data_IF_963856285392
#
_entry.id   IF_963856285392
#
_cell.length_a   1.000
_cell.length_b   1.000
_cell.length_c   1.000
_cell.angle_alpha   90.00
_cell.angle_beta   90.00
_cell.angle_gamma   90.00
#
_symmetry.space_group_name_H-M   'P 1'
#
loop_
_entity.id
_entity.type
_entity.pdbx_description
1 polymer ?
#
# COMPACT_ATOMS: atom_id res chain seq x y z
N UNK A 1 -20.55 27.53 4.09
CA UNK A 1 -21.07 26.93 5.09
C UNK A 1 -20.35 25.79 4.77
N UNK A 2 -19.10 25.68 4.90
CA UNK A 2 -17.87 24.35 4.86
C UNK A 2 -18.25 23.68 5.96
N UNK A 3 -19.35 22.85 6.64
CA UNK A 3 -19.45 22.27 8.01
C UNK A 3 -18.65 20.92 8.35
N UNK A 4 -17.45 21.04 9.22
CA UNK A 4 -16.37 19.98 9.84
C UNK A 4 -17.59 18.83 9.00
N UNK A 5 -17.33 17.55 8.36
CA UNK A 5 -17.25 16.23 8.76
C UNK A 5 -17.42 15.70 9.78
N UNK A 6 -18.54 15.06 10.10
CA UNK A 6 -18.67 14.26 11.65
C UNK A 6 -17.82 12.95 11.13
N UNK A 7 -17.08 12.72 12.54
CA UNK A 7 -16.60 11.43 12.75
C UNK A 7 -17.24 10.12 12.10
N UNK A 8 -18.37 9.89 12.23
CA UNK A 8 -18.99 9.05 11.60
C UNK A 8 -19.21 9.36 10.02
N UNK A 9 -19.39 10.21 9.45
CA UNK A 9 -19.01 10.41 7.91
C UNK A 9 -17.67 9.95 7.55
N UNK A 10 -16.78 10.35 8.41
CA UNK A 10 -15.47 9.90 7.84
C UNK A 10 -15.02 8.07 8.52
N UNK A 11 -15.28 7.79 9.48
CA UNK A 11 -15.76 6.10 9.21
C UNK A 11 -16.12 5.32 8.41
N UNK A 12 -17.74 5.95 8.01
CA UNK A 12 -18.59 5.19 6.81
C UNK A 12 -17.31 5.73 5.39
N UNK A 13 -16.85 6.53 5.55
CA UNK A 13 -15.84 6.47 4.11
C UNK A 13 -14.96 5.80 4.10
N UNK A 14 -13.73 5.07 5.21
CA UNK A 14 -13.16 4.60 5.83
C UNK A 14 -13.05 3.13 5.91
N UNK A 15 -14.47 2.77 5.74
CA UNK A 15 -14.92 1.67 6.09
C UNK A 15 -14.39 0.51 5.01
N UNK A 16 -14.68 0.90 3.18
CA UNK A 16 -14.18 0.08 2.38
C UNK A 16 -12.46 -0.34 2.45
N UNK A 17 -11.84 0.84 2.98
CA UNK A 17 -10.43 0.46 3.49
C UNK A 17 -9.83 -0.73 3.93
N UNK A 18 -10.95 -1.59 4.93
CA UNK A 18 -10.40 -2.28 5.41
C UNK A 18 -10.97 -4.00 4.81
N UNK A 19 -11.60 -4.18 4.16
CA UNK A 19 -11.84 -5.48 3.04
C UNK A 19 -10.31 -4.94 2.09
N UNK A 20 -10.26 -4.10 1.43
CA UNK A 20 -9.00 -3.54 0.64
C UNK A 20 -7.73 -4.28 1.17
N UNK A 21 -7.85 -3.56 2.48
CA UNK A 21 -6.29 -3.75 2.75
C UNK A 21 -6.03 -5.49 3.56
N UNK A 22 -7.28 -5.94 4.06
CA UNK A 22 -7.31 -7.49 4.50
C UNK A 22 -6.86 -8.41 3.17
N UNK A 23 -7.34 -7.92 1.99
CA UNK A 23 -7.48 -8.70 0.77
C UNK A 23 -5.66 -8.45 0.15
N UNK A 24 -5.25 -7.32 0.15
CA UNK A 24 -3.60 -6.62 -0.66
C UNK A 24 -2.68 -7.59 0.52
N UNK A 25 -2.67 -7.76 1.76
CA UNK A 25 -1.57 -8.80 2.68
C UNK A 25 -1.96 -9.91 1.98
N UNK A 26 -2.90 -10.75 2.15
CA UNK A 26 -2.90 -12.02 1.54
C UNK A 26 -2.52 -12.19 0.31
N UNK A 27 -2.80 -10.96 -0.56
CA UNK A 27 -2.31 -11.39 -2.07
C UNK A 27 -0.64 -11.43 -2.12
N UNK A 28 -0.09 -11.47 -0.96
CA UNK A 28 1.69 -11.28 -1.40
C UNK A 28 1.89 -12.36 -0.37
N UNK A 29 1.70 -12.52 0.92
CA UNK A 29 2.42 -13.32 1.88
C UNK A 29 1.44 -14.82 1.62
N UNK A 30 0.06 -14.57 2.11
CA UNK A 30 0.12 -16.40 2.00
C UNK A 30 -0.76 -16.78 0.83
N UNK A 31 -1.18 -16.14 -0.34
CA UNK A 31 -1.85 -16.52 -1.72
C UNK A 31 -0.37 -17.00 -2.15
N UNK A 32 0.39 -16.52 -2.37
CA UNK A 32 1.34 -17.41 -3.30
C UNK A 32 2.36 -19.15 -2.27
N UNK A 33 2.38 -18.67 -1.25
CA UNK A 33 2.74 -19.90 -0.78
C UNK A 33 1.72 -20.66 -0.42
N UNK A 34 0.32 -20.46 -0.29
CA UNK A 34 -0.99 -21.29 -0.03
C UNK A 34 -0.59 -21.87 -1.89
N UNK A 35 -0.69 -21.35 -2.88
CA UNK A 35 -0.50 -22.05 -4.09
C UNK A 35 0.40 -22.97 -4.26
N UNK A 36 1.44 -22.93 -3.76
CA UNK A 36 2.86 -23.91 -4.11
C UNK A 36 2.59 -24.68 -3.11
N UNK A 37 2.50 -24.54 -1.63
CA UNK A 37 2.57 -25.86 -0.47
C UNK A 37 1.07 -26.60 -0.53
N UNK A 38 0.31 -25.76 -0.37
CA UNK A 38 -0.72 -27.06 -0.32
C UNK A 38 -1.62 -27.37 -1.97
N UNK A 39 -1.54 -26.14 -2.85
CA UNK A 39 -2.18 -26.78 -3.96
C UNK A 39 -1.62 -27.89 -5.12
N UNK A 40 0.02 -27.33 -4.74
CA UNK A 40 0.37 -27.99 -5.63
C UNK A 40 1.61 -27.68 -6.95
N UNK A 41 1.25 -26.18 -6.99
CA UNK A 41 1.56 -25.52 -8.20
C UNK A 41 3.02 -25.40 -8.21
N UNK A 42 3.92 -25.31 -9.19
CA UNK A 42 5.33 -24.72 -8.94
C UNK A 42 5.29 -23.36 -8.60
N UNK A 43 6.88 -22.94 -8.10
CA UNK A 43 7.27 -22.02 -7.91
C UNK A 43 7.52 -21.03 -8.69
N UNK A 44 7.60 -20.88 -9.77
CA UNK A 44 7.70 -20.60 -11.10
C UNK A 44 6.69 -19.94 -11.49
N UNK A 45 5.79 -20.92 -11.25
CA UNK A 45 3.96 -20.66 -12.13
C UNK A 45 3.62 -19.79 -11.38
N UNK A 46 3.87 -19.75 -10.22
CA UNK A 46 3.16 -18.90 -8.85
C UNK A 46 4.17 -17.14 -9.06
N UNK A 47 5.19 -17.41 -9.09
CA UNK A 47 5.73 -16.10 -9.19
C UNK A 47 5.90 -15.33 -10.88
N UNK A 48 5.76 -16.13 -11.86
CA UNK A 48 5.26 -15.54 -12.95
C UNK A 48 3.77 -14.98 -13.14
N UNK A 49 2.66 -15.50 -12.75
CA UNK A 49 1.57 -15.06 -12.14
C UNK A 49 1.74 -13.96 -11.45
N UNK A 50 2.31 -13.80 -9.92
CA UNK A 50 1.89 -12.28 -9.38
C UNK A 50 2.72 -11.21 -10.10
N UNK A 51 3.65 -11.78 -10.64
CA UNK A 51 4.69 -10.81 -11.10
C UNK A 51 4.25 -10.02 -12.69
N UNK A 52 3.69 -11.02 -13.36
CA UNK A 52 3.33 -10.36 -14.74
C UNK A 52 1.85 -9.72 -14.57
N UNK A 53 0.63 -10.18 -13.30
CA UNK A 53 -0.43 -9.59 -12.69
C UNK A 53 0.16 -8.03 -12.37
N UNK A 54 1.03 -7.47 -11.44
CA UNK A 54 1.42 -6.99 -11.05
C UNK A 54 1.92 -5.70 -12.23
N UNK A 55 2.69 -6.42 -12.64
CA UNK A 55 3.27 -5.40 -14.10
C UNK A 55 2.08 -4.85 -14.66
N UNK A 56 1.04 -5.68 -14.81
CA UNK A 56 -0.28 -5.48 -15.92
C UNK A 56 -1.21 -4.23 -15.08
N UNK A 57 -1.16 -4.56 -13.95
CA UNK A 57 -1.97 -3.32 -12.97
C UNK A 57 -1.53 -2.10 -13.15
N UNK A 58 0.17 -2.08 -13.12
CA UNK A 58 0.63 -0.45 -13.37
C UNK A 58 0.18 0.34 -14.70
N UNK A 59 0.01 -0.71 -15.71
CA UNK A 59 -0.14 -0.24 -16.90
C UNK A 59 -1.74 -0.06 -17.12
N UNK A 60 -3.19 -0.78 -16.17
CA UNK A 60 -4.40 -0.57 -15.80
C UNK A 60 -5.02 0.81 -15.54
N UNK A 61 -3.79 1.09 -14.19
CA UNK A 61 -4.52 2.12 -13.02
C UNK A 61 -4.41 3.61 -14.20
N UNK A 62 -3.91 4.12 -14.87
CA UNK A 62 -3.73 5.23 -15.92
C UNK A 62 -5.16 5.10 -17.08
N UNK A 63 -5.46 3.74 -17.46
CA UNK A 63 -6.66 3.42 -18.42
C UNK A 63 -8.21 3.84 -17.39
N UNK A 64 -7.97 2.49 -16.32
CA UNK A 64 -9.49 2.81 -15.25
C UNK A 64 -9.12 4.05 -14.82
N UNK A 65 -8.46 5.22 -14.68
CA UNK A 65 -8.13 6.23 -14.07
C UNK A 65 -9.20 7.47 -14.66
N UNK A 66 -8.38 7.00 -16.61
CA UNK A 66 -9.30 8.05 -17.41
C UNK A 66 -10.54 7.50 -17.70
N UNK A 67 -10.89 6.32 -17.98
CA UNK A 67 -12.45 5.55 -17.56
C UNK A 67 -13.19 6.38 -16.28
N UNK A 68 -12.85 6.61 -15.19
CA UNK A 68 -13.29 7.42 -14.12
C UNK A 68 -13.58 8.15 -14.39
N UNK A 69 -12.38 9.35 -15.44
CA UNK A 69 -13.03 10.36 -15.25
C UNK A 69 -13.74 11.22 -16.32
N UNK A 70 -13.72 10.11 -17.19
CA UNK A 70 -15.22 10.34 -18.12
C UNK A 70 -16.39 9.88 -17.85
N UNK A 71 -16.36 8.95 -16.38
CA UNK A 71 -18.19 8.44 -16.27
C UNK A 71 -18.35 9.88 -15.36
N UNK A 72 -20.04 9.63 -15.81
CA UNK A 72 -21.25 10.62 -15.21
C UNK A 72 -22.53 9.78 -14.84
N UNK A 73 -22.69 9.37 -14.00
CA UNK A 73 -24.20 9.09 -13.30
C UNK A 73 -24.77 9.86 -12.40
N UNK A 74 -26.12 9.18 -12.20
CA UNK A 74 -27.55 10.01 -11.20
C UNK A 74 -26.17 9.60 -9.74
N UNK A 75 -25.58 8.69 -9.33
CA UNK A 75 -25.16 8.32 -8.18
C UNK A 75 -23.40 8.82 -8.19
N UNK A 76 -22.94 9.53 -8.82
CA UNK A 76 -21.43 10.28 -8.72
C UNK A 76 -20.81 9.97 -9.77
N UNK A 77 -19.49 9.95 -9.83
CA UNK A 77 -18.22 9.49 -10.61
C UNK A 77 -17.62 8.32 -9.80
N UNK A 78 -17.29 8.42 -8.80
CA UNK A 78 -16.59 7.15 -8.55
C UNK A 78 -17.36 6.53 -7.43
N UNK A 79 -18.47 6.31 -7.29
CA UNK A 79 -19.41 5.46 -6.56
C UNK A 79 -19.72 4.24 -6.96
N UNK A 80 -20.12 4.23 -8.67
CA UNK A 80 -20.39 3.52 -9.43
C UNK A 80 -19.17 2.69 -9.53
N UNK A 81 -18.03 2.67 -9.50
CA UNK A 81 -16.63 2.56 -9.80
C UNK A 81 -16.23 1.27 -8.30
N UNK A 82 -16.83 2.01 -7.55
CA UNK A 82 -17.18 1.27 -6.05
C UNK A 82 -17.72 0.17 -5.99
N UNK A 83 -19.19 0.42 -6.56
CA UNK A 83 -20.18 -0.56 -6.67
C UNK A 83 -20.01 -1.98 -7.74
N UNK A 84 -18.70 -1.45 -9.04
CA UNK A 84 -18.93 -2.33 -10.00
C UNK A 84 -17.87 -3.35 -9.27
N UNK A 85 -16.28 -2.72 -8.59
CA UNK A 85 -15.77 -3.39 -7.81
C UNK A 85 -15.85 -4.56 -7.15
N UNK A 86 -17.71 -4.34 -5.84
CA UNK A 86 -17.78 -5.11 -5.12
C UNK A 86 -17.96 -6.47 -5.45
N UNK A 87 -18.71 -6.77 -6.34
CA UNK A 87 -18.93 -7.87 -6.96
C UNK A 87 -17.86 -8.90 -7.85
N UNK A 88 -17.08 -7.73 -8.83
CA UNK A 88 -15.55 -8.68 -9.21
C UNK A 88 -15.18 -9.24 -7.91
N UNK A 89 -14.35 -8.29 -6.94
CA UNK A 89 -13.44 -8.70 -5.92
C UNK A 89 -14.45 -9.85 -5.02
N UNK A 90 -15.20 -10.24 -5.18
CA UNK A 90 -16.06 -11.21 -4.28
C UNK A 90 -16.21 -12.67 -4.53
N UNK A 91 -15.81 -11.90 -5.94
CA UNK A 91 -16.18 -13.60 -6.63
C UNK A 91 -14.62 -14.11 -6.97
N UNK A 92 -13.69 -13.36 -6.99
CA UNK A 92 -12.03 -13.23 -7.49
C UNK A 92 -11.44 -14.01 -6.02
N UNK A 93 -11.96 -13.34 -4.89
CA UNK A 93 -11.75 -13.74 -3.63
C UNK A 93 -12.06 -15.18 -3.07
N UNK A 94 -13.01 -15.49 -3.83
CA UNK A 94 -14.09 -16.61 -3.44
C UNK A 94 -13.14 -17.71 -4.09
N UNK A 95 -13.55 -17.42 -5.91
CA UNK A 95 -12.06 -18.35 -6.67
C UNK A 95 -10.59 -18.41 -6.04
N UNK A 96 -10.02 -17.72 -5.77
CA UNK A 96 -8.55 -17.48 -5.43
C UNK A 96 -8.16 -18.23 -3.43
N UNK A 97 -9.21 -17.85 -2.75
CA UNK A 97 -9.09 -18.20 -1.42
C UNK A 97 -9.98 -19.59 -1.41
N UNK A 98 -10.52 -20.07 -2.10
CA UNK A 98 -11.38 -21.11 -2.15
C UNK A 98 -10.94 -22.54 -3.00
N UNK A 99 -9.82 -21.91 -3.97
CA UNK A 99 -8.98 -23.16 -4.59
C UNK A 99 -8.82 -24.28 -3.86
N UNK A 100 -8.86 -25.85 -4.80
CA UNK A 100 -8.69 -26.79 -4.43
C UNK A 100 -7.57 -27.57 -4.83
N UNK A 101 -6.98 -28.53 -4.33
CA UNK A 101 -5.41 -29.46 -5.16
C UNK A 101 -6.34 -29.85 -6.56
N UNK A 102 -5.29 -29.92 -7.65
CA UNK A 102 -5.54 -30.26 -9.29
C UNK A 102 -6.02 -29.01 -10.21
N UNK A 103 -6.13 -27.52 -9.81
CA UNK A 103 -6.22 -26.44 -10.76
C UNK A 103 -5.01 -26.57 -11.11
N UNK A 104 -4.93 -25.78 -12.58
CA UNK A 104 -4.06 -25.60 -13.62
C UNK A 104 -3.26 -24.28 -13.08
N UNK A 105 -2.02 -23.93 -14.27
CA UNK A 105 -1.74 -22.25 -14.18
C UNK A 105 -2.76 -21.52 -14.64
N UNK A 106 -3.80 -21.69 -15.53
CA UNK A 106 -4.88 -20.83 -15.97
C UNK A 106 -5.61 -20.35 -15.40
N UNK A 107 -6.07 -20.94 -14.31
CA UNK A 107 -6.82 -20.95 -13.38
C UNK A 107 -6.66 -19.55 -12.26
N UNK A 108 -5.13 -19.80 -12.10
CA UNK A 108 -4.55 -18.79 -11.39
C UNK A 108 -4.06 -17.45 -11.59
N UNK A 109 -3.57 -17.44 -12.91
CA UNK A 109 -3.58 -16.48 -13.70
C UNK A 109 -4.91 -15.70 -14.16
N UNK A 110 -6.14 -16.42 -14.56
CA UNK A 110 -7.18 -16.02 -15.09
C UNK A 110 -7.90 -15.24 -13.58
N UNK A 111 -7.99 -15.60 -12.25
CA UNK A 111 -8.53 -15.27 -11.19
C UNK A 111 -7.74 -14.22 -10.63
N UNK A 112 -6.08 -13.91 -10.80
CA UNK A 112 -5.54 -13.25 -10.33
C UNK A 112 -5.96 -11.85 -11.31
N UNK A 113 -6.14 -11.64 -12.72
CA UNK A 113 -6.00 -10.55 -13.31
C UNK A 113 -7.80 -9.99 -12.71
N UNK A 114 -8.54 -10.94 -13.11
CA UNK A 114 -9.88 -10.25 -12.20
C UNK A 114 -9.73 -9.59 -11.27
N UNK A 115 -9.33 -10.17 -9.97
CA UNK A 115 -8.80 -9.38 -8.84
C UNK A 115 -7.85 -7.96 -8.45
N UNK A 116 -6.94 -8.26 -9.44
CA UNK A 116 -6.29 -6.58 -9.44
C UNK A 116 -6.85 -5.89 -10.19
N UNK A 117 -7.65 -6.18 -11.49
CA UNK A 117 -8.70 -5.52 -11.95
C UNK A 117 -9.75 -4.73 -10.96
N UNK A 118 -10.53 -5.69 -10.37
CA UNK A 118 -11.31 -5.32 -9.28
C UNK A 118 -10.94 -4.47 -8.33
N UNK A 119 -10.03 -4.81 -7.50
CA UNK A 119 -8.57 -3.95 -6.94
C UNK A 119 -8.20 -2.69 -7.19
N UNK A 120 -7.99 -2.42 -8.35
CA UNK A 120 -7.77 -0.88 -8.98
C UNK A 120 -8.91 -0.48 -8.89
N UNK A 121 -9.50 -1.04 -9.52
CA UNK A 121 -11.22 -0.02 -9.75
C UNK A 121 -11.68 0.44 -8.07
N UNK A 122 -11.66 -0.49 -7.57
CA UNK A 122 -11.90 -0.20 -5.38
C UNK A 122 -11.10 1.01 -5.16
N UNK A 123 -9.57 0.76 -5.22
CA UNK A 123 -8.54 1.40 -4.67
C UNK A 123 -8.52 2.96 -5.12
N UNK A 124 -8.63 3.16 -6.90
CA UNK A 124 -8.72 4.22 -7.37
C UNK A 124 -9.99 4.93 -7.17
N UNK A 125 -11.17 4.43 -7.71
CA UNK A 125 -12.50 5.35 -7.12
C UNK A 125 -12.59 5.70 -5.60
N UNK A 126 -11.88 4.63 -4.75
CA UNK A 126 -12.14 5.10 -3.22
C UNK A 126 -11.06 5.75 -2.87
N UNK A 127 -10.24 6.21 -3.57
CA UNK A 127 -8.87 7.17 -3.15
C UNK A 127 -9.11 8.64 -4.13
N UNK A 128 -9.94 8.19 -4.85
CA UNK A 128 -10.31 9.32 -5.54
C UNK A 128 -11.36 10.23 -5.03
N UNK A 129 -12.52 9.72 -4.68
CA UNK A 129 -13.69 10.34 -4.37
C UNK A 129 -13.25 11.02 -2.69
N UNK A 130 -12.16 9.96 -1.78
CA UNK A 130 -11.36 10.82 -0.45
C UNK A 130 -10.99 11.93 -0.86
N UNK A 131 -10.39 12.48 -2.30
CA UNK A 131 -10.07 13.71 -2.70
C UNK A 131 -10.86 14.70 -2.95
N UNK A 132 -12.25 14.30 -2.93
CA UNK A 132 -13.00 15.65 -3.46
C UNK A 132 -14.23 15.24 -2.38
N UNK A 133 -14.00 14.71 -1.28
CA UNK A 133 -14.86 15.02 -0.23
C UNK A 133 -14.75 16.43 0.85
N UNK A 134 -13.28 16.94 0.59
CA UNK A 134 -13.61 18.25 1.01
C UNK A 134 -12.97 18.97 0.62
N UNK A 135 -12.44 20.42 0.03
CA UNK A 135 -11.87 21.42 -0.94
C UNK A 135 -10.95 22.01 0.66
N UNK A 136 -10.96 21.42 1.58
CA UNK A 136 -10.21 22.32 2.90
C UNK A 136 -9.10 21.30 2.97
N UNK A 137 -7.94 21.39 3.24
CA UNK A 137 -6.33 21.06 3.80
C UNK A 137 -6.89 20.36 5.01
N UNK A 138 -6.84 20.92 5.45
CA UNK A 138 -6.70 20.17 7.02
C UNK A 138 -7.89 18.42 7.26
N UNK A 139 -9.00 19.44 6.60
CA UNK A 139 -10.03 18.05 6.20
C UNK A 139 -9.75 16.76 5.49
N UNK A 140 -8.97 16.91 4.73
CA UNK A 140 -8.53 16.31 3.66
C UNK A 140 -7.97 15.39 4.53
N UNK A 141 -6.70 15.97 5.05
CA UNK A 141 -5.90 15.24 5.96
C UNK A 141 -6.51 14.10 7.04
N UNK A 142 -7.81 14.87 7.57
CA UNK A 142 -8.20 13.67 8.53
C UNK A 142 -9.13 12.60 7.33
N UNK A 143 -10.26 13.04 6.42
CA UNK A 143 -10.36 12.13 5.58
C UNK A 143 -9.32 10.76 5.33
N UNK A 144 -8.10 10.70 5.02
CA UNK A 144 -7.00 9.97 4.98
C UNK A 144 -6.21 9.39 6.43
N UNK A 145 -6.63 10.05 7.23
CA UNK A 145 -6.38 9.61 8.28
C UNK A 145 -7.04 8.59 8.87
N UNK A 146 -8.45 9.01 8.76
CA UNK A 146 -9.40 7.50 8.73
C UNK A 146 -9.35 6.61 7.66
N UNK A 147 -9.06 6.94 6.50
CA UNK A 147 -8.48 5.78 5.43
C UNK A 147 -7.40 5.00 5.56
N UNK A 148 -6.15 5.57 6.77
CA UNK A 148 -5.20 4.85 6.94
C UNK A 148 -5.47 3.68 7.79
N UNK A 149 -6.18 4.56 9.03
CA UNK A 149 -6.50 3.63 10.03
C UNK A 149 -7.44 2.26 9.99
N UNK A 150 -7.99 2.51 8.63
CA UNK A 150 -9.04 1.59 8.31
C UNK A 150 -8.39 0.88 7.59
N UNK A 151 -7.36 0.82 6.92
CA UNK A 151 -6.36 -0.10 6.51
C UNK A 151 -5.27 -0.71 7.26
N UNK A 152 -5.16 -0.35 8.52
CA UNK A 152 -4.26 -0.93 9.21
C UNK A 152 -5.14 -1.86 10.06
N UNK A 153 -5.99 -1.50 10.52
CA UNK A 153 -7.32 -2.34 11.24
C UNK A 153 -7.93 -3.50 10.36
N UNK A 154 -7.82 -3.00 9.23
CA UNK A 154 -8.16 -4.34 8.06
C UNK A 154 -6.97 -5.72 8.12
N UNK A 155 -5.78 -5.13 7.80
CA UNK A 155 -4.92 -6.15 7.55
C UNK A 155 -4.75 -6.93 9.39
N UNK A 156 -4.56 -5.97 10.57
CA UNK A 156 -4.91 -6.50 11.70
C UNK A 156 -6.01 -7.80 11.77
N UNK A 157 -7.00 -6.98 11.56
CA UNK A 157 -8.41 -8.62 11.41
C UNK A 157 -8.11 -9.50 10.76
N UNK A 158 -7.38 -9.47 9.28
CA UNK A 158 -7.18 -10.70 8.38
C UNK A 158 -6.40 -11.49 8.87
N UNK A 159 -5.14 -11.44 9.63
CA UNK A 159 -3.84 -11.35 10.20
C UNK A 159 -4.68 -12.57 11.50
N UNK A 160 -5.03 -12.19 12.56
CA UNK A 160 -5.87 -12.69 13.50
C UNK A 160 -6.79 -13.90 12.65
N UNK A 161 -7.42 -14.24 11.40
CA UNK A 161 -7.79 -15.29 12.01
C UNK A 161 -7.14 -17.02 11.56
N UNK A 162 -6.15 -16.94 10.88
CA UNK A 162 -5.24 -18.43 10.96
C UNK A 162 -4.94 -18.84 12.33
N UNK A 163 -4.27 -18.28 13.00
CA UNK A 163 -3.90 -18.08 14.19
C UNK A 163 -5.38 -18.24 15.57
N UNK A 164 -5.85 -17.42 15.15
CA UNK A 164 -7.15 -17.87 16.02
C UNK A 164 -7.94 -19.44 15.51
N UNK A 165 -8.57 -19.52 14.09
CA UNK A 165 -8.59 -20.94 14.03
C UNK A 165 -7.79 -21.69 14.15
N UNK A 166 -6.40 -21.49 13.97
CA UNK A 166 -5.39 -22.80 14.21
C UNK A 166 -5.89 -23.07 16.28
N UNK A 167 -5.69 -22.24 16.86
CA UNK A 167 -6.41 -22.85 18.25
C UNK A 167 -7.28 -23.54 18.49
N UNK A 168 -8.35 -22.58 18.33
CA UNK A 168 -9.64 -22.64 18.60
C UNK A 168 -10.39 -24.53 17.73
N UNK A 169 -9.75 -24.71 16.26
CA UNK A 169 -10.50 -25.65 15.42
C UNK A 169 -9.38 -26.95 15.47
N UNK A 170 -8.33 -26.79 15.42
CA UNK A 170 -7.09 -27.63 15.36
C UNK A 170 -6.77 -27.25 13.59
N UNK A 171 -7.29 -26.27 12.87
CA UNK A 171 -7.56 -26.43 11.94
C UNK A 171 -5.84 -26.40 11.34
N UNK A 172 -6.04 -26.79 9.58
CA UNK A 172 -4.54 -26.52 9.03
C UNK A 172 -5.21 -25.10 8.34
N UNK A 173 -3.46 -25.06 7.59
CA UNK A 173 -3.65 -23.90 6.97
C UNK A 173 -4.51 -23.16 6.12
N UNK A 174 -4.59 -24.47 5.47
CA UNK A 174 -5.87 -23.68 4.59
C UNK A 174 -7.21 -23.28 4.79
N UNK A 175 -7.82 -24.18 6.03
CA UNK A 175 -8.83 -23.43 6.77
C UNK A 175 -8.51 -21.81 7.14
N UNK A 176 -7.57 -21.45 7.56
CA UNK A 176 -7.05 -20.45 7.53
C UNK A 176 -7.08 -19.04 6.52
N UNK A 177 -6.73 -19.98 4.90
CA UNK A 177 -6.79 -18.70 4.38
C UNK A 177 -7.75 -18.74 3.71
N UNK A 178 -8.85 -20.26 3.97
CA UNK A 178 -10.17 -20.03 3.29
C UNK A 178 -10.97 -18.77 4.44
N UNK A 179 -10.74 -18.88 5.31
CA UNK A 179 -11.48 -17.93 6.48
C UNK A 179 -11.02 -16.34 5.89
N UNK A 180 -9.92 -16.13 6.00
CA UNK A 180 -9.43 -14.78 4.98
C UNK A 180 -10.60 -14.47 4.19
N UNK A 181 -10.48 -15.39 2.97
CA UNK A 181 -11.37 -15.41 1.60
C UNK A 181 -12.78 -15.02 2.32
N UNK A 182 -13.58 -15.63 3.45
CA UNK A 182 -15.02 -15.77 3.58
C UNK A 182 -14.75 -13.95 4.64
N UNK A 183 -13.67 -13.78 5.58
CA UNK A 183 -14.08 -12.46 5.84
C UNK A 183 -14.04 -11.45 4.74
N UNK A 184 -13.14 -11.28 3.88
CA UNK A 184 -12.84 -10.51 2.76
C UNK A 184 -14.33 -9.92 1.69
N UNK A 185 -14.85 -11.30 1.64
CA UNK A 185 -16.52 -11.46 0.88
C UNK A 185 -17.62 -10.95 1.52
N UNK A 186 -17.28 -11.28 2.86
CA UNK A 186 -18.52 -10.75 3.95
C UNK A 186 -18.42 -9.07 3.88
N UNK A 187 -17.12 -8.54 4.23
CA UNK A 187 -17.14 -7.32 4.41
C UNK A 187 -17.17 -6.41 3.40
N UNK A 188 -16.58 -6.84 2.12
CA UNK A 188 -16.89 -6.13 0.86
C UNK A 188 -18.37 -5.12 0.52
N UNK A 189 -19.10 -5.93 0.38
CA UNK A 189 -20.54 -5.93 0.67
C UNK A 189 -21.02 -4.81 1.64
N UNK A 190 -20.74 -5.09 2.94
CA UNK A 190 -21.33 -4.28 4.14
C UNK A 190 -20.40 -2.86 4.27
N UNK A 191 -19.16 -2.69 4.20
CA UNK A 191 -18.62 -1.63 3.86
C UNK A 191 -18.53 -0.49 2.84
N UNK A 192 -18.80 -1.39 1.48
CA UNK A 192 -19.12 -0.13 0.38
C UNK A 192 -20.51 0.09 0.81
N UNK A 193 -21.50 -0.60 0.65
CA UNK A 193 -23.03 -0.35 0.88
C UNK A 193 -22.74 1.06 1.76
N UNK A 194 -22.18 0.91 3.01
CA UNK A 194 -22.53 2.00 4.03
C UNK A 194 -21.48 3.13 3.27
N UNK A 195 -20.73 2.71 2.48
CA UNK A 195 -19.83 3.83 2.36
C UNK A 195 -20.45 4.63 1.40
N UNK A 196 -21.21 3.49 0.32
CA UNK A 196 -22.54 4.87 -0.65
C UNK A 196 -24.04 5.26 0.19
N UNK A 197 -24.23 4.74 0.97
CA UNK A 197 -25.03 5.47 1.66
C UNK A 197 -25.00 6.57 2.32
N UNK A 198 -24.03 6.81 3.20
CA UNK A 198 -23.94 7.86 4.15
C UNK A 198 -22.63 8.63 3.76
N UNK A 199 -21.81 8.76 2.87
CA UNK A 199 -20.56 9.43 2.39
C UNK A 199 -21.12 9.60 0.65
N UNK A 200 -22.22 11.54 0.87
CA UNK A 200 -22.23 11.57 -0.83
C UNK A 200 -21.10 12.42 -1.65
N UNK A 201 -21.25 12.08 -2.67
CA UNK A 201 -20.23 12.58 -3.45
C UNK A 201 -20.80 13.81 -4.47
N UNK A 202 -19.53 14.75 -3.72
CA UNK A 202 -19.82 16.38 -4.09
C UNK A 202 -19.26 16.19 -5.73
N UNK A 203 -20.26 17.05 -6.59
CA UNK A 203 -19.94 17.12 -8.27
C UNK A 203 -18.80 18.11 -8.15
N UNK A 204 -17.10 17.88 -8.09
CA UNK A 204 -16.20 18.80 -8.06
C UNK A 204 -16.10 18.83 -9.56
N UNK A 205 -15.92 19.86 -10.45
CA UNK A 205 -15.75 19.64 -12.13
C UNK A 205 -13.99 18.80 -11.68
N UNK A 206 -13.62 18.49 -13.53
CA UNK A 206 -12.40 17.43 -13.02
C UNK A 206 -11.83 18.96 -13.51
N UNK A 207 -10.83 18.58 -12.57
CA UNK A 207 -8.99 19.63 -12.99
C UNK A 207 -8.71 18.89 -14.39
N UNK A 208 -8.82 19.85 -14.98
CA UNK A 208 -7.91 19.24 -16.18
C UNK A 208 -6.12 19.54 -15.63
N UNK A 209 -5.99 17.99 -15.18
CA UNK A 209 -4.86 18.41 -15.06
C UNK A 209 -4.07 17.66 -17.09
N UNK A 210 -3.39 17.94 -17.45
CA UNK A 210 -3.01 17.86 -18.79
C UNK A 210 -1.29 18.03 -18.51
N UNK A 211 -0.95 16.71 -16.98
CA UNK A 211 0.32 16.14 -17.39
C UNK A 211 0.40 15.28 -18.65
N UNK A 212 1.38 16.11 -19.68
CA UNK A 212 1.89 15.60 -20.18
C UNK A 212 3.22 14.32 -20.01
N UNK A 213 3.45 13.41 -20.99
CA UNK A 213 4.77 12.94 -20.33
C UNK A 213 5.64 13.64 -20.60
N UNK A 214 5.95 14.81 -21.23
CA UNK A 214 7.24 15.25 -20.71
C UNK A 214 7.35 16.19 -19.37
N UNK A 215 6.31 16.33 -18.85
CA UNK A 215 6.04 16.82 -17.17
C UNK A 215 6.57 15.53 -15.83
N UNK A 216 6.14 14.29 -16.31
CA UNK A 216 7.41 13.09 -15.56
C UNK A 216 8.66 13.27 -16.29
N UNK A 217 8.94 13.24 -17.74
CA UNK A 217 10.04 13.52 -17.67
C UNK A 217 11.21 14.46 -17.25
N UNK A 218 10.66 15.60 -17.13
CA UNK A 218 11.04 16.75 -16.41
C UNK A 218 11.39 16.62 -15.06
N UNK A 219 10.32 15.82 -14.46
CA UNK A 219 10.59 15.43 -12.60
C UNK A 219 11.24 14.71 -12.24
N UNK A 220 11.25 13.69 -13.54
CA UNK A 220 12.37 12.47 -13.58
C UNK A 220 13.70 13.12 -13.47
N UNK A 221 14.06 14.18 -13.87
CA UNK A 221 15.63 14.43 -14.37
C UNK A 221 15.92 15.12 -13.11
N UNK A 222 14.98 15.44 -12.29
CA UNK A 222 15.48 16.44 -11.08
C UNK A 222 16.46 15.37 -9.79
N UNK A 223 17.62 15.64 -9.73
CA UNK A 223 18.33 14.35 -8.76
C UNK A 223 17.84 14.08 -7.40
N UNK A 224 17.20 14.89 -7.01
CA UNK A 224 16.62 14.97 -5.08
C UNK A 224 14.74 14.31 -5.41
N UNK A 225 14.21 14.13 -6.64
CA UNK A 225 13.39 13.48 -7.34
C UNK A 225 13.66 11.92 -7.35
N UNK A 226 14.93 11.74 -8.24
CA UNK A 226 15.28 10.48 -8.39
C UNK A 226 15.87 9.75 -7.07
N UNK A 227 16.57 10.74 -6.20
CA UNK A 227 17.32 9.81 -5.00
C UNK A 227 15.73 9.41 -4.16
N UNK A 228 14.54 10.00 -3.72
CA UNK A 228 13.86 10.06 -2.78
C UNK A 228 13.06 8.64 -3.86
N UNK A 229 12.82 8.82 -4.92
CA UNK A 229 12.15 7.61 -5.36
C UNK A 229 13.19 6.42 -5.75
N UNK A 230 14.29 6.46 -5.65
CA UNK A 230 15.05 5.19 -5.59
C UNK A 230 14.94 4.38 -4.38
N UNK A 231 15.26 5.55 -3.29
CA UNK A 231 15.02 5.29 -1.83
C UNK A 231 13.74 4.51 -1.55
N UNK A 232 12.39 4.87 -1.74
CA UNK A 232 11.39 4.74 -1.75
C UNK A 232 11.16 2.84 -2.77
N UNK A 233 11.76 3.00 -4.05
CA UNK A 233 11.49 1.69 -4.79
C UNK A 233 12.22 0.15 -3.61
N UNK A 234 13.37 0.96 -2.97
CA UNK A 234 14.10 -0.25 -2.33
C UNK A 234 13.57 -0.43 -1.15
N UNK A 235 13.28 0.42 -0.52
CA UNK A 235 12.19 0.16 0.40
C UNK A 235 10.68 -0.17 0.59
N UNK A 236 10.02 -0.34 -0.43
CA UNK A 236 9.25 -1.02 -0.97
C UNK A 236 9.41 -2.60 -1.12
N UNK A 237 10.82 -2.99 -2.47
CA UNK A 237 11.49 -3.91 -2.82
C UNK A 237 11.69 -4.98 -0.77
N UNK A 238 12.74 -4.41 -0.65
CA UNK A 238 13.53 -5.06 0.23
C UNK A 238 12.42 -5.89 1.59
N UNK A 239 11.32 -5.38 2.12
CA UNK A 239 10.09 -6.28 3.35
C UNK A 239 9.48 -6.46 1.83
N UNK A 240 8.90 -6.41 1.25
CA UNK A 240 8.21 -7.23 -0.43
C UNK A 240 9.13 -8.34 -0.10
N UNK A 241 9.97 -8.59 -0.75
CA UNK A 241 10.84 -9.64 -1.19
C UNK A 241 10.51 -10.62 0.43
N UNK A 242 11.04 -9.90 1.74
CA UNK A 242 10.80 -10.50 3.16
C UNK A 242 9.31 -11.24 3.53
N UNK A 243 8.32 -10.53 3.29
CA UNK A 243 7.18 -11.03 2.91
C UNK A 243 7.16 -11.74 1.70
N UNK A 244 7.11 -11.78 0.86
CA UNK A 244 6.61 -12.98 -0.36
C UNK A 244 7.86 -14.18 0.28
N UNK A 245 8.64 -14.47 0.81
CA UNK A 245 9.63 -15.30 1.72
C UNK A 245 9.30 -15.55 2.69
N UNK A 246 8.71 -15.55 3.91
CA UNK A 246 8.19 -15.53 4.86
C UNK A 246 8.06 -16.92 5.55
N UNK A 247 7.34 -17.24 4.96
CA UNK A 247 6.26 -18.43 5.09
C UNK A 247 7.37 -19.91 5.11
N UNK A 248 8.10 -19.65 4.10
CA UNK A 248 9.14 -20.51 3.09
C UNK A 248 10.44 -20.46 4.41
N UNK A 249 10.70 -19.02 4.58
CA UNK A 249 11.62 -19.44 5.76
C UNK A 249 11.42 -19.85 6.89
N UNK A 250 10.58 -19.36 7.44
CA UNK A 250 10.15 -19.61 9.08
C UNK A 250 9.90 -21.43 9.09
N UNK A 251 9.16 -21.56 8.05
CA UNK A 251 8.84 -23.23 7.93
C UNK A 251 9.67 -23.90 8.12
N UNK A 252 10.92 -24.01 6.51
CA UNK A 252 12.21 -24.90 6.28
C UNK A 252 13.73 -24.44 6.70
N UNK A 253 13.72 -23.11 7.27
CA UNK A 253 14.67 -22.72 7.61
C UNK A 253 15.13 -22.55 9.28
N UNK A 254 13.48 -22.28 9.79
CA UNK A 254 13.46 -22.41 11.24
C UNK A 254 12.64 -23.38 12.07
N UNK A 255 11.92 -24.21 11.31
CA UNK A 255 10.86 -25.11 11.68
C UNK A 255 9.84 -24.55 12.50
N UNK A 256 9.11 -23.24 12.09
CA UNK A 256 7.80 -22.59 12.62
C UNK A 256 6.80 -23.50 11.67
N UNK A 257 5.78 -24.27 12.82
CA UNK A 257 4.45 -24.29 11.97
C UNK A 257 3.79 -23.24 11.41
N UNK A 258 3.53 -23.50 10.38
CA UNK A 258 2.12 -22.11 9.64
C UNK A 258 1.62 -21.28 10.83
N UNK A 259 0.95 -21.83 11.86
CA UNK A 259 0.28 -21.00 12.57
C UNK A 259 1.11 -20.24 13.71
N UNK A 260 2.19 -20.60 13.93
CA UNK A 260 2.92 -20.53 15.09
C UNK A 260 3.66 -19.16 14.04
N UNK A 261 4.37 -19.16 12.95
CA UNK A 261 4.95 -18.12 11.81
C UNK A 261 3.70 -17.23 11.45
N UNK A 262 2.28 -17.17 11.30
CA UNK A 262 1.34 -16.52 11.59
C UNK A 262 1.59 -15.46 12.67
N UNK A 263 1.78 -15.90 13.62
CA UNK A 263 1.66 -15.11 14.90
C UNK A 263 2.52 -14.00 14.68
N UNK A 264 3.99 -14.57 14.59
CA UNK A 264 5.16 -14.13 14.22
C UNK A 264 4.88 -12.66 13.03
N UNK A 265 3.95 -13.10 12.32
CA UNK A 265 3.88 -12.28 11.24
C UNK A 265 2.62 -10.90 12.20
N UNK A 266 1.83 -11.48 12.95
CA UNK A 266 0.95 -10.90 13.22
C UNK A 266 1.56 -9.40 14.28
N UNK A 267 2.39 -9.83 15.20
CA UNK A 267 3.48 -9.29 15.60
C UNK A 267 4.01 -8.76 15.51
N UNK A 268 4.75 -8.66 14.30
CA UNK A 268 5.75 -7.47 12.67
C UNK A 268 4.73 -6.95 12.70
N UNK A 269 3.63 -6.78 11.97
CA UNK A 269 2.59 -5.60 11.69
C UNK A 269 1.52 -4.78 12.58
N UNK A 270 1.37 -5.44 14.47
CA UNK A 270 1.48 -4.74 15.10
C UNK A 270 2.46 -3.62 15.66
N UNK A 271 3.54 -4.43 15.67
CA UNK A 271 5.09 -3.66 15.87
C UNK A 271 4.88 -2.31 14.65
N UNK A 272 4.96 -2.60 13.55
CA UNK A 272 5.36 -1.36 12.38
C UNK A 272 3.94 -0.51 13.33
N UNK A 273 3.09 -0.70 13.53
CA UNK A 273 1.71 0.18 13.68
C UNK A 273 2.12 1.08 14.75
N UNK A 274 3.02 0.11 15.92
CA UNK A 274 3.52 1.59 17.13
C UNK A 274 4.79 1.68 16.85
N UNK A 275 5.23 1.54 15.32
CA UNK A 275 6.58 2.29 15.15
C UNK A 275 5.82 3.31 14.42
N UNK A 276 4.51 4.04 13.96
CA UNK A 276 4.22 5.04 13.52
C UNK A 276 4.30 6.61 13.85
N UNK A 277 4.36 6.40 15.37
CA UNK A 277 4.52 7.92 16.07
C UNK A 277 6.16 7.59 16.35
N UNK A 278 6.72 6.93 16.49
CA UNK A 278 8.17 7.10 16.55
C UNK A 278 9.10 7.50 15.76
N UNK A 279 8.70 7.18 14.34
CA UNK A 279 9.43 8.02 12.91
C UNK A 279 9.41 9.71 13.14
N UNK A 280 8.74 9.85 12.75
CA UNK A 280 7.63 11.20 12.82
C UNK A 280 8.68 12.03 13.93
N UNK A 281 7.97 11.37 15.31
CA UNK A 281 8.79 12.44 16.28
C UNK A 281 10.60 12.58 16.44
N UNK A 282 11.08 11.34 16.12
CA UNK A 282 12.47 11.21 15.34
C UNK A 282 13.05 11.93 14.58
N UNK A 283 12.13 12.35 13.34
CA UNK A 283 12.48 13.53 12.07
C UNK A 283 12.38 14.76 12.59
N UNK A 284 11.19 14.99 13.40
CA UNK A 284 11.53 16.19 14.77
C UNK A 284 12.84 16.67 14.66
N UNK A 285 13.27 15.73 15.17
CA UNK A 285 14.75 15.89 16.00
C UNK A 285 15.78 15.88 15.04
N UNK A 286 16.25 15.24 14.17
CA UNK A 286 17.49 14.98 13.66
C UNK A 286 16.88 14.67 11.92
N UNK A 287 16.06 15.38 11.83
CA UNK A 287 15.76 15.48 10.54
C UNK A 287 14.99 14.45 9.25
N UNK A 288 14.45 14.00 8.99
CA UNK A 288 13.48 13.10 7.83
C UNK A 288 14.26 12.30 7.27
N UNK A 289 15.40 12.14 6.74
CA UNK A 289 16.67 11.83 5.72
C UNK A 289 16.63 10.96 6.64
N UNK A 290 17.51 11.51 8.17
CA UNK A 290 18.10 10.96 8.58
C UNK A 290 17.75 9.54 9.58
N UNK A 291 16.50 10.20 10.06
CA UNK A 291 15.32 8.96 10.66
C UNK A 291 14.92 7.78 9.78
N UNK A 292 14.85 8.29 8.28
CA UNK A 292 14.95 6.81 7.13
C UNK A 292 15.95 6.18 7.61
N UNK A 293 17.05 7.11 7.23
CA UNK A 293 18.33 6.06 7.14
C UNK A 293 18.77 5.11 8.21
N UNK A 294 18.51 6.05 9.51
CA UNK A 294 18.25 5.14 10.62
C UNK A 294 17.32 3.81 10.36
N UNK A 295 16.04 4.33 10.20
CA UNK A 295 15.27 3.17 10.20
C UNK A 295 16.07 1.37 9.01
N UNK A 296 16.61 2.42 7.86
CA UNK A 296 16.63 1.38 7.10
C UNK A 296 17.96 0.42 7.35
N UNK A 297 18.78 1.21 8.44
CA UNK A 297 20.00 0.25 9.30
C UNK A 297 19.44 -0.74 10.00
N UNK A 298 18.50 -0.19 10.82
CA UNK A 298 18.09 -1.39 11.70
C UNK A 298 17.15 -2.74 11.17
N UNK A 299 16.47 -2.12 10.39
CA UNK A 299 15.80 -3.06 9.29
C UNK A 299 16.62 -4.08 8.84
N UNK A 300 17.99 -3.70 8.44
CA UNK A 300 19.13 -4.54 7.88
C UNK A 300 19.64 -5.31 9.02
N UNK A 301 20.02 -4.79 10.05
CA UNK A 301 20.41 -5.23 10.92
C UNK A 301 19.23 -6.56 11.32
N UNK A 302 18.58 -5.76 11.86
CA UNK A 302 17.03 -7.03 11.80
C UNK A 302 17.24 -8.05 11.04
N UNK A 303 17.11 -8.41 9.82
CA UNK A 303 17.43 -9.10 8.91
C UNK A 303 18.51 -10.40 8.56
N UNK A 304 19.60 -9.26 9.30
CA UNK A 304 20.99 -10.35 9.30
C UNK A 304 20.80 -11.22 10.72
N UNK A 305 20.37 -10.71 12.06
CA UNK A 305 19.93 -11.26 13.03
C UNK A 305 18.83 -12.17 13.08
N UNK A 306 17.85 -12.75 12.17
CA UNK A 306 16.72 -13.51 11.97
C UNK A 306 17.83 -14.30 11.45
N UNK A 307 18.18 -14.51 11.01
CA UNK A 307 19.29 -15.71 10.32
C UNK A 307 19.77 -16.71 11.44
N UNK A 308 20.75 -15.58 12.37
CA UNK A 308 20.79 -16.40 14.13
C UNK A 308 19.94 -17.29 14.90
N UNK A 309 18.57 -17.40 14.45
CA UNK A 309 17.38 -17.53 15.60
C UNK A 309 17.74 -18.91 15.58
N UNK A 310 17.70 -19.87 16.85
CA UNK A 310 17.63 -20.59 16.92
C UNK A 310 16.20 -21.66 16.42
N UNK A 311 16.18 -23.06 15.64
CA UNK A 311 15.35 -23.60 15.13
C UNK A 311 13.86 -23.99 16.28
N UNK A 312 12.76 -23.74 15.90
CA UNK A 312 11.53 -23.93 16.90
C UNK A 312 10.76 -25.31 16.43
N UNK A 313 11.02 -26.17 17.21
CA UNK A 313 10.65 -27.70 16.69
C UNK A 313 9.38 -28.31 17.57
N UNK A 314 8.46 -26.90 17.35
CA UNK A 314 6.87 -27.22 17.64
C UNK A 314 7.33 -26.77 19.62
N UNK A 315 6.23 -26.89 20.25
CA UNK A 315 6.12 -26.82 21.55
C UNK A 315 5.47 -25.62 22.25
N UNK A 316 5.77 -25.11 23.24
CA UNK A 316 4.90 -23.84 24.15
C UNK A 316 5.01 -22.85 23.46
N UNK A 317 4.08 -21.62 23.36
CA UNK A 317 4.76 -20.32 22.88
C UNK A 317 5.32 -19.42 23.56
N UNK A 318 5.65 -20.22 24.92
CA UNK A 318 6.57 -19.39 25.77
C UNK A 318 8.41 -20.12 25.26
N UNK A 319 8.02 -20.93 24.64
CA UNK A 319 9.66 -21.29 24.59
C UNK A 319 10.64 -20.40 24.15
N UNK A 320 11.81 -20.47 24.20
CA UNK A 320 12.75 -19.87 24.02
C UNK A 320 13.04 -19.10 22.89
N UNK A 321 12.43 -19.98 21.57
CA UNK A 321 13.08 -19.73 20.38
C UNK A 321 11.68 -19.04 19.79
N UNK A 322 10.71 -19.06 20.33
CA UNK A 322 9.48 -18.56 19.88
C UNK A 322 9.82 -17.12 20.69
N UNK A 323 10.06 -17.13 21.55
CA UNK A 323 9.99 -15.54 22.13
C UNK A 323 11.28 -14.95 21.73
N UNK A 324 12.36 -15.18 21.39
CA UNK A 324 12.97 -14.21 20.55
C UNK A 324 12.45 -14.10 19.20
N UNK A 325 11.56 -15.10 18.32
CA UNK A 325 11.17 -15.11 17.22
C UNK A 325 10.13 -13.70 17.45
N UNK A 326 9.30 -13.71 18.33
CA UNK A 326 8.64 -12.21 18.80
C UNK A 326 9.33 -11.00 18.84
N UNK A 327 10.43 -11.13 19.38
CA UNK A 327 11.73 -10.34 19.79
C UNK A 327 11.87 -9.24 18.50
N UNK A 328 12.34 -10.31 17.90
CA UNK A 328 12.92 -10.45 16.40
C UNK A 328 11.91 -9.17 16.00
N UNK A 329 10.46 -9.82 15.40
CA UNK A 329 9.33 -9.64 14.55
C UNK A 329 9.05 -8.09 15.09
N UNK A 330 8.85 -7.49 16.19
CA UNK A 330 8.86 -6.63 16.78
C UNK A 330 10.01 -5.66 16.16
N UNK A 331 11.54 -6.39 16.63
CA UNK A 331 12.39 -5.24 16.08
C UNK A 331 12.32 -5.11 14.90
N UNK A 332 11.58 -5.65 13.59
CA UNK A 332 11.77 -6.13 12.36
C UNK A 332 10.41 -4.90 11.81
N UNK A 333 9.50 -5.23 12.48
CA UNK A 333 8.17 -4.35 11.95
C UNK A 333 8.33 -2.72 12.68
N UNK A 334 9.18 -2.63 14.02
CA UNK A 334 9.08 -1.03 13.98
C UNK A 334 9.54 -0.48 12.59
N UNK A 335 10.81 -0.49 11.97
CA UNK A 335 11.06 0.74 10.93
C UNK A 335 10.61 0.46 10.02
N UNK A 336 9.14 -0.53 9.61
CA UNK A 336 8.35 -0.81 8.52
C UNK A 336 7.60 0.08 7.96
N UNK A 337 7.37 1.19 9.22
CA UNK A 337 6.22 2.47 8.77
C UNK A 337 7.08 3.26 8.73
N UNK A 338 8.15 3.66 8.63
CA UNK A 338 9.55 4.56 8.40
C UNK A 338 9.19 5.33 7.15
N UNK A 339 8.73 4.33 6.06
CA UNK A 339 8.84 4.49 4.64
C UNK A 339 7.59 5.30 4.32
N UNK A 340 6.40 4.88 4.48
CA UNK A 340 5.61 5.49 4.05
C UNK A 340 5.19 6.52 4.64
N UNK A 341 5.63 6.67 5.42
CA UNK A 341 5.10 8.21 5.96
C UNK A 341 6.65 9.04 6.56
N UNK A 342 7.47 8.69 6.23
CA UNK A 342 8.64 9.82 5.74
C UNK A 342 8.83 10.24 4.34
N UNK A 343 8.88 9.59 3.54
CA UNK A 343 8.76 9.02 1.99
C UNK A 343 8.21 10.21 1.54
N UNK A 344 6.65 10.20 1.78
CA UNK A 344 5.57 10.99 1.30
C UNK A 344 5.41 12.83 2.26
N UNK A 345 6.18 12.49 3.49
CA UNK A 345 6.44 13.63 3.83
C UNK A 345 7.51 14.54 3.38
N UNK A 346 8.67 14.10 2.81
CA UNK A 346 9.80 14.28 1.98
C UNK A 346 9.37 14.44 0.57
N UNK A 347 8.41 14.19 -0.17
CA UNK A 347 7.88 14.24 -1.11
C UNK A 347 7.28 15.77 -1.20
N UNK A 348 5.97 15.66 -0.41
CA UNK A 348 5.57 16.95 0.03
C UNK A 348 6.37 18.46 0.25
N UNK A 349 7.58 18.10 0.28
CA UNK A 349 8.68 19.15 0.45
C UNK A 349 9.53 19.35 -1.14
N UNK A 350 9.72 18.35 -1.79
CA UNK A 350 10.00 18.50 -3.43
C UNK A 350 8.66 18.96 -4.18
N UNK A 351 7.48 19.23 -3.49
CA UNK A 351 6.36 19.88 -4.38
C UNK A 351 6.51 21.10 -4.01
N UNK A 352 7.18 21.75 -2.92
CA UNK A 352 7.39 23.01 -2.16
C UNK A 352 8.67 23.38 -3.17
N UNK A 353 9.63 22.31 -3.52
CA UNK A 353 10.77 22.79 -4.46
C UNK A 353 10.55 23.02 -5.51
N UNK A 354 9.69 22.17 -6.35
CA UNK A 354 9.38 22.38 -7.72
C UNK A 354 8.55 23.77 -7.86
N UNK A 355 7.51 23.70 -6.79
CA UNK A 355 6.46 25.26 -7.15
C UNK A 355 7.45 26.24 -7.11
N UNK A 356 8.47 26.55 -6.09
CA UNK A 356 9.25 27.83 -6.27
C UNK A 356 10.27 27.76 -7.68
N UNK A 357 10.98 26.66 -8.12
CA UNK A 357 11.59 26.39 -8.89
C UNK A 357 10.99 26.74 -10.05
N UNK A 358 9.35 25.99 -11.09
CA UNK A 358 8.93 26.12 -11.81
C UNK A 358 7.33 26.87 -11.90
N UNK A 359 7.21 27.43 -10.77
CA UNK A 359 6.29 28.43 -10.35
C UNK A 359 5.07 27.49 -10.72
N UNK A 360 4.95 26.52 -11.31
CA UNK A 360 3.57 25.65 -11.15
C UNK A 360 3.55 24.69 -9.90
N UNK A 361 2.04 24.51 -9.36
CA UNK A 361 2.36 22.87 -8.32
C UNK A 361 2.17 21.73 -8.77
N UNK A 362 2.67 21.10 -8.79
CA UNK A 362 3.08 19.32 -9.45
C UNK A 362 3.18 18.31 -8.04
N UNK A 363 2.53 19.03 -6.99
CA UNK A 363 2.79 17.93 -6.15
C UNK A 363 1.76 16.93 -6.17
N UNK A 364 0.50 16.74 -6.89
CA UNK A 364 -0.20 15.73 -7.52
C UNK A 364 0.60 14.67 -8.41
N UNK A 365 1.43 15.54 -9.29
CA UNK A 365 2.30 14.29 -10.14
C UNK A 365 3.01 13.79 -9.69
N UNK A 366 4.22 14.07 -8.29
CA UNK A 366 4.65 13.44 -7.76
C UNK A 366 4.46 12.62 -6.95
N UNK A 367 3.18 12.97 -6.17
CA UNK A 367 2.56 11.32 -5.23
C UNK A 367 2.32 10.51 -6.50
N UNK A 368 1.27 10.69 -7.50
CA UNK A 368 1.59 9.92 -8.59
C UNK A 368 2.77 9.34 -9.31
N UNK A 369 3.69 9.41 -9.04
CA UNK A 369 4.93 8.84 -9.26
C UNK A 369 5.53 7.61 -8.10
N UNK A 370 5.46 8.59 -6.66
CA UNK A 370 5.58 7.85 -5.93
C UNK A 370 4.79 6.36 -5.32
N UNK A 371 3.59 6.82 -5.84
CA UNK A 371 2.28 5.41 -6.15
C UNK A 371 3.15 4.08 -7.20
N UNK A 372 3.43 5.22 -8.05
CA UNK A 372 4.14 3.94 -8.94
C UNK A 372 5.21 3.59 -8.95
N UNK A 373 6.07 3.52 -8.22
CA UNK A 373 7.63 3.00 -7.23
C UNK A 373 6.93 2.54 -6.57
N UNK A 374 5.80 2.67 -5.54
CA UNK A 374 5.63 1.33 -4.62
C UNK A 374 5.17 0.37 -4.94
N UNK A 375 4.16 0.86 -6.81
CA UNK A 375 3.77 -0.74 -7.20
C UNK A 375 4.78 -1.40 -8.09
N UNK A 376 5.63 -0.75 -8.49
CA UNK A 376 6.71 -1.67 -8.71
C UNK A 376 7.20 -2.49 -8.20
N UNK A 377 8.06 -2.06 -6.62
CA UNK A 377 8.63 -2.43 -5.77
C UNK A 377 7.97 -3.95 -5.52
N UNK A 378 6.99 -3.84 -5.15
CA UNK A 378 5.72 -5.01 -4.89
C UNK A 378 6.11 -6.31 -6.05
N UNK A 379 5.95 -5.41 -7.22
CA UNK A 379 6.21 -6.29 -8.28
C UNK A 379 7.18 -7.14 -8.56
N UNK A 380 8.02 -6.41 -8.27
CA UNK A 380 9.63 -6.86 -8.39
C UNK A 380 9.93 -7.74 -6.86
N UNK A 381 9.16 -7.59 -6.43
CA UNK A 381 9.70 -8.39 -4.60
C UNK A 381 8.89 -9.80 -4.98
N UNK A 382 7.75 -9.63 -5.64
CA UNK A 382 7.06 -11.29 -5.49
C UNK A 382 7.83 -11.94 -7.08
N UNK A 383 8.84 -11.38 -7.84
CA UNK A 383 9.53 -11.94 -8.46
C UNK A 383 10.34 -12.99 -8.12
N UNK A 384 10.95 -12.97 -6.59
CA UNK A 384 12.12 -13.42 -5.91
C UNK A 384 11.61 -14.90 -5.89
N UNK A 385 10.35 -14.98 -6.04
CA UNK A 385 10.19 -16.75 -6.34
C UNK A 385 10.70 -17.26 -7.66
N UNK A 386 10.41 -16.38 -8.91
CA UNK A 386 11.31 -16.94 -9.95
C UNK A 386 12.72 -17.27 -9.63
N UNK A 387 13.73 -15.99 -9.34
CA UNK A 387 14.77 -16.31 -8.90
C UNK A 387 15.29 -18.00 -7.41
N UNK A 388 14.62 -17.74 -6.90
CA UNK A 388 14.36 -19.11 -5.95
C UNK A 388 13.96 -20.20 -6.71
N UNK A 389 13.68 -20.16 -7.31
CA UNK A 389 13.12 -21.36 -8.75
C UNK A 389 14.27 -21.75 -9.46
N UNK A 390 15.06 -20.92 -9.98
CA UNK A 390 15.98 -21.06 -10.78
C UNK A 390 17.70 -21.18 -9.43
N UNK A 391 17.32 -20.81 -8.78
CA UNK A 391 18.94 -21.42 -7.50
C UNK A 391 18.20 -22.75 -6.83
N UNK A 392 17.52 -23.36 -7.40
CA UNK A 392 16.84 -24.40 -7.36
C UNK A 392 15.94 -24.87 -6.37
N UNK A 393 15.62 -24.12 -5.43
CA UNK A 393 14.41 -24.51 -4.10
C UNK A 393 13.55 -24.87 -5.01
N UNK A 394 12.80 -26.43 -4.14
CA UNK A 394 11.91 -26.65 -3.93
C UNK A 394 11.15 -26.98 -2.59
N UNK A 395 10.06 -26.02 -2.40
CA UNK A 395 9.77 -26.33 -0.65
C UNK A 395 9.26 -27.96 -0.24
N UNK A 396 8.78 -29.09 -1.39
CA UNK A 396 8.83 -30.44 -1.16
C UNK A 396 10.36 -31.36 -1.10
N UNK A 397 11.30 -30.63 -1.69
CA UNK A 397 12.48 -31.59 -1.95
C UNK A 397 13.41 -30.57 -1.30
N UNK A 398 14.23 -31.16 -0.09
CA UNK A 398 15.22 -30.72 0.76
C UNK A 398 16.07 -30.53 -0.43
N UNK A 399 16.86 -29.63 -0.42
CA UNK A 399 18.16 -29.09 -0.94
C UNK A 399 19.14 -28.37 -0.10
N UNK A 400 20.59 -28.26 -0.14
CA UNK A 400 21.16 -27.67 0.66
C UNK A 400 21.35 -26.37 -0.44
N UNK A 401 21.72 -26.34 -1.01
CA UNK A 401 21.99 -25.26 -2.38
C UNK A 401 20.29 -24.03 -2.44
N UNK A 402 19.16 -24.95 -2.05
CA UNK A 402 18.11 -24.58 -2.48
C UNK A 402 17.44 -23.06 -0.82
N UNK A 403 18.09 -24.05 0.03
CA UNK A 403 18.09 -23.92 1.45
C UNK A 403 18.74 -22.74 1.51
N UNK A 404 20.04 -22.29 1.04
CA UNK A 404 20.95 -21.03 1.19
C UNK A 404 20.60 -20.35 0.72
N UNK A 405 20.19 -20.79 -0.63
CA UNK A 405 19.37 -19.39 -1.80
C UNK A 405 18.24 -18.77 -0.92
N UNK A 406 17.07 -19.59 -0.08
CA UNK A 406 16.15 -18.58 0.62
C UNK A 406 16.85 -18.24 1.59
N UNK A 407 17.94 -18.02 2.45
CA UNK A 407 18.69 -17.29 3.13
C UNK A 407 19.22 -16.55 3.02
N UNK A 408 19.82 -16.18 1.46
CA UNK A 408 20.00 -15.41 0.97
C UNK A 408 19.36 -14.31 0.69
N UNK A 409 18.09 -14.85 -0.05
CA UNK A 409 17.12 -14.22 -0.39
C UNK A 409 16.48 -13.60 0.87
N UNK A 410 15.95 -13.83 1.53
CA UNK A 410 15.12 -14.10 2.72
C UNK A 410 16.07 -12.95 3.36
N UNK A 411 16.99 -13.02 3.76
CA UNK A 411 17.58 -11.76 5.04
C UNK A 411 19.19 -11.11 4.30
N UNK A 412 19.90 -11.73 3.70
CA UNK A 412 20.71 -11.01 3.02
C UNK A 412 21.06 -10.23 2.06
N UNK A 413 19.89 -10.21 1.20
CA UNK A 413 19.81 -9.51 -0.15
C UNK A 413 18.57 -8.46 0.32
N UNK A 414 17.73 -8.43 0.89
CA UNK A 414 16.81 -7.11 1.81
C UNK A 414 17.80 -6.34 3.01
N UNK A 415 18.75 -7.07 3.31
CA UNK A 415 19.69 -6.05 4.42
C UNK A 415 20.74 -5.60 3.39
N UNK A 416 20.93 -5.78 2.58
CA UNK A 416 22.45 -4.91 1.39
C UNK A 416 21.27 -4.03 0.60
N UNK A 417 19.85 -4.06 0.40
CA UNK A 417 18.92 -3.20 -0.24
C UNK A 417 18.79 -2.11 1.30
N UNK A 418 18.62 -2.43 2.35
CA UNK A 418 18.37 -1.21 3.49
C UNK A 418 19.54 -0.51 3.43
N UNK A 419 21.29 -1.54 3.49
CA UNK A 419 22.27 -0.63 3.33
C UNK A 419 22.52 0.61 2.70
N UNK A 420 21.92 0.35 0.67
CA UNK A 420 21.80 1.02 -0.06
C UNK A 420 20.81 2.22 0.22
N UNK A 421 19.55 2.08 0.88
CA UNK A 421 19.04 3.07 1.11
C UNK A 421 19.52 3.69 2.03
N UNK A 422 20.19 3.78 2.98
CA UNK A 422 21.03 4.33 3.84
C UNK A 422 21.68 5.22 2.87
N UNK A 423 22.96 4.58 2.34
CA UNK A 423 23.58 5.19 1.58
C UNK A 423 22.85 6.33 0.44
N UNK A 424 22.25 6.06 -0.39
CA UNK A 424 21.42 7.09 -1.02
C UNK A 424 20.54 7.95 0.11
N UNK A 425 19.85 7.70 0.83
CA UNK A 425 18.77 8.94 1.49
C UNK A 425 20.01 9.91 2.30
N UNK A 426 21.46 9.50 3.05
CA UNK A 426 22.32 10.55 3.32
C UNK A 426 22.85 11.37 2.42
N UNK A 427 22.69 10.85 0.92
CA UNK A 427 23.39 11.79 -0.29
C UNK A 427 21.90 13.20 -0.50
N UNK A 428 20.81 13.05 0.50
CA UNK A 428 19.34 13.71 0.15
C UNK A 428 19.84 15.08 0.51
N UNK A 429 19.67 16.26 -0.60
CA UNK A 429 20.23 17.41 -0.25
C UNK A 429 19.09 18.48 0.62
N UNK A 430 17.83 17.77 0.30
CA UNK A 430 16.81 18.75 1.18
C UNK A 430 16.13 18.53 2.14
N UNK A 431 17.89 19.13 2.76
CA UNK A 431 17.29 18.81 4.73
C UNK A 431 16.33 20.00 4.92
N UNK A 432 15.81 20.20 6.70
CA UNK A 432 14.85 20.92 6.95
C UNK A 432 15.36 22.75 6.87
N UNK A 433 16.40 22.94 7.02
CA UNK A 433 17.12 24.43 6.54
C UNK A 433 16.69 24.45 5.62
N UNK A 434 17.44 23.80 3.89
CA UNK A 434 16.79 23.72 3.09
C UNK A 434 15.24 24.30 2.40
N UNK A 435 14.41 23.09 2.89
CA UNK A 435 12.79 23.17 2.91
C UNK A 435 12.33 24.63 3.72
N UNK A 436 12.59 25.13 5.25
CA UNK A 436 12.60 26.27 5.73
C UNK A 436 12.67 27.28 4.44
N UNK A 437 14.20 27.47 3.97
CA UNK A 437 14.25 28.99 2.92
C UNK A 437 13.55 28.75 1.84
N UNK A 438 13.28 27.17 1.06
CA UNK A 438 12.05 27.44 0.50
C UNK A 438 10.72 28.17 0.65
N UNK A 439 10.43 27.48 1.77
CA UNK A 439 8.85 28.00 2.14
C UNK A 439 9.09 29.68 2.68
N UNK A 440 10.22 30.08 2.85
CA UNK A 440 10.38 31.85 3.19
C UNK A 440 9.99 32.84 1.50
N UNK A 441 10.79 31.72 0.64
CA UNK A 441 10.92 32.12 -0.62
C UNK A 441 9.08 31.95 -1.34
N UNK A 442 9.07 31.04 -1.05
CA UNK A 442 7.17 31.01 -1.28
C UNK A 442 6.53 32.26 -0.71
N UNK A 443 6.00 31.88 0.78
CA UNK A 443 5.82 33.17 1.11
C UNK A 443 5.78 34.16 0.69
N UNK A 444 7.18 34.54 0.57
CA UNK A 444 7.52 36.10 0.24
C UNK A 444 6.71 36.65 -1.18
N UNK A 445 6.63 35.47 -2.17
CA UNK A 445 6.37 35.07 -3.48
C UNK A 445 5.09 35.22 -3.44
N UNK A 446 4.09 34.54 -2.39
CA UNK A 446 3.10 34.27 -2.79
C UNK A 446 1.85 36.05 -1.63
N UNK A 447 2.57 36.45 -0.56
CA UNK A 447 2.60 37.34 -0.68
C UNK A 447 2.35 38.54 -1.35
N UNK A 448 3.44 38.40 -2.58
CA UNK A 448 3.71 39.78 -3.54
C UNK A 448 2.78 39.52 -4.74
N UNK A 449 2.22 38.32 -4.82
CA UNK A 449 1.18 38.51 -5.77
C UNK A 449 0.12 39.05 -5.15
N UNK A 450 -0.92 40.11 -6.24
CA UNK A 450 -1.79 40.77 -5.77
C UNK A 450 -3.04 39.55 -5.89
N UNK A 451 -3.76 39.26 -4.87
CA UNK A 451 -5.11 38.51 -4.89
C UNK A 451 -5.82 38.81 -5.67
N UNK A 452 -6.25 37.71 -6.64
CA UNK A 452 -7.21 37.30 -7.83
C UNK A 452 -8.35 38.40 -7.43
N UNK A 453 -8.40 39.48 -8.61
CA UNK A 453 -9.64 40.08 -8.04
C UNK A 453 -10.68 38.91 -8.70
N UNK A 454 -11.57 39.54 -7.04
CA UNK A 454 -13.15 38.49 -6.65
C UNK A 454 -13.92 38.40 -8.54
N UNK A 455 -13.93 37.30 -9.10
CA UNK A 455 -14.58 36.94 -10.08
C UNK A 455 -16.25 37.96 -10.30
N UNK A 456 -15.67 38.72 -11.23
CA UNK A 456 -17.46 39.42 -11.46
C UNK A 456 -18.58 38.81 -11.50
N UNK A 457 -19.42 38.86 -10.01
CA UNK A 457 -20.65 38.11 -10.17
C UNK A 457 -21.35 38.15 -10.90
N UNK A 458 -21.94 36.81 -11.79
CA UNK A 458 -22.55 36.24 -12.69
C UNK A 458 -23.83 37.58 -12.82
N UNK A 459 -23.82 38.74 -13.68
CA UNK A 459 -25.03 39.04 -14.19
C UNK A 459 -25.94 38.42 -14.22
N UNK A 460 -26.44 38.33 -12.76
CA UNK A 460 -28.26 38.01 -12.74
C UNK A 460 -29.37 39.07 -13.51
N UNK A 461 -28.79 38.99 -14.73
CA UNK A 461 -29.79 39.60 -15.68
C UNK A 461 -31.64 39.59 -14.85
N UNK A 462 -32.47 40.78 -14.74
CA UNK A 462 -33.05 40.96 -14.20
C UNK A 462 -34.02 39.84 -15.04
N UNK A 463 -34.93 38.93 -14.33
CA UNK A 463 -36.22 38.39 -14.72
C UNK A 463 -36.92 39.31 -15.67
N UNK A 464 -37.46 39.45 -16.75
CA UNK A 464 -38.53 39.91 -17.32
C UNK A 464 -39.63 39.66 -17.04
N UNK A 465 -39.98 41.01 -16.65
CA UNK A 465 -41.53 41.34 -15.92
C UNK A 465 -42.65 40.28 -16.49
N UNK A 466 -43.71 39.72 -16.26
CA UNK A 466 -44.52 38.94 -16.79
C UNK A 466 -45.41 40.00 -18.16
N UNK A 467 -45.81 39.55 -19.17
CA UNK A 467 -46.50 40.70 -19.97
C UNK A 467 -48.19 40.51 -19.69
N UNK A 468 -48.34 41.38 -19.30
CA UNK A 468 -49.98 42.08 -19.23
C UNK A 468 -50.53 40.90 -20.30
N UNK A 469 -51.11 40.18 -19.71
CA UNK A 469 -52.70 39.07 -20.85
C UNK A 469 -53.66 40.39 -21.50
N UNK A 470 -53.55 39.92 -23.03
CA UNK A 470 -54.41 41.05 -23.68
C UNK A 470 -55.66 40.33 -23.44
N UNK A 471 -56.61 40.91 -23.68
CA UNK A 471 -58.20 40.77 -23.60
C UNK A 471 -58.77 40.48 -24.81
#
# INVERSE_FOLDING_TARGET
MTGRRSSWTLAAFAAPSLPLAALGLPLVVYLPEYYVSELGLSLSVVGSAFLLVRVADIILDPILGGMMDRTRTRIGRFRPWLAAAAPVLMLAAYFLFMAKPGIGPLYLWGWLVVCYVGYSMAVLSHTAWGAVLSPDYQQRSRVYGWWSAGNVVGMILVLLLPPILAVIYKGNHAAGVQAMGWFIIALLPLTFLLAMKVVGETNVPPVKHEAGLKQYVDLLKRPSVRTLLFADLLMGLAPGITGALFFFFFERIKGFDKASAGILLLIYFVAALGGSPIWPALAKKIGKHRALAIAAVIYALVQVVTVFTPRYDGGSYLSPPMLLGMVILVLAGLPYSAAPLLVRSMMADLGDEERLASGVDRTGLLYAIVNGTVKLGYALAVGVFLVLAQLGFDPKVPSAQGDTALIVLYAVAPAALGLLVCAVILRYRLDETAHAEIRRQLDARDAAEPLPSPSPEPHVSPLAAPKPAAE
#
